data_IF_888087655987
#
_entry.id   IF_888087655987
#
_cell.length_a   1.000
_cell.length_b   1.000
_cell.length_c   1.000
_cell.angle_alpha   90.00
_cell.angle_beta   90.00
_cell.angle_gamma   90.00
#
_symmetry.space_group_name_H-M   'P 1'
#
loop_
_entity.id
_entity.type
_entity.pdbx_description
1 polymer ?
#
# COMPACT_ATOMS: atom_id res chain seq x y z
N UNK A 1 20.75 -6.45 11.16
CA UNK A 1 19.67 -5.75 12.48
C UNK A 1 19.75 -4.32 11.81
N UNK A 2 21.11 -3.90 11.69
CA UNK A 2 20.90 -2.29 11.52
C UNK A 2 20.45 -1.80 10.46
N UNK A 3 20.46 -2.44 9.14
CA UNK A 3 19.86 -2.53 8.05
C UNK A 3 18.50 -1.72 7.85
N UNK A 4 17.56 -3.23 8.80
CA UNK A 4 16.70 -3.12 8.93
C UNK A 4 15.88 -1.39 9.78
N UNK A 5 16.79 -1.30 10.58
CA UNK A 5 16.07 -0.58 11.71
C UNK A 5 16.52 1.08 11.28
N UNK A 6 17.28 0.99 10.62
CA UNK A 6 17.87 2.37 9.59
C UNK A 6 17.06 2.41 8.45
N UNK A 7 16.38 1.45 7.70
CA UNK A 7 15.29 1.24 6.27
C UNK A 7 14.34 1.76 7.00
N UNK A 8 13.28 1.12 8.47
CA UNK A 8 12.26 1.75 9.25
C UNK A 8 12.21 3.20 10.02
N UNK A 9 13.50 3.86 9.90
CA UNK A 9 14.00 4.73 10.48
C UNK A 9 13.76 4.87 11.93
N UNK A 10 14.40 4.20 12.31
CA UNK A 10 13.96 3.44 14.03
C UNK A 10 15.82 3.65 14.59
N UNK A 11 16.48 4.34 14.15
CA UNK A 11 18.17 4.01 14.53
C UNK A 11 17.96 5.02 16.03
N UNK A 12 17.45 5.87 16.28
CA UNK A 12 17.41 7.02 17.34
C UNK A 12 16.53 6.05 18.93
N UNK A 13 15.71 4.75 18.27
CA UNK A 13 14.81 3.91 18.94
C UNK A 13 15.45 3.00 19.42
N UNK A 14 16.93 2.71 18.73
CA UNK A 14 16.90 1.18 19.12
C UNK A 14 17.30 0.55 19.89
N UNK A 15 17.81 1.68 21.49
CA UNK A 15 18.03 1.13 22.89
C UNK A 15 16.99 1.32 23.64
N UNK A 16 15.51 1.91 23.09
CA UNK A 16 14.21 2.22 23.47
C UNK A 16 13.38 0.71 23.89
N UNK A 17 12.86 0.81 24.88
CA UNK A 17 11.87 -0.23 24.65
C UNK A 17 10.86 -0.61 24.49
N UNK A 18 10.38 -1.06 23.35
CA UNK A 18 9.38 -0.57 22.14
C UNK A 18 7.64 -0.55 22.77
N UNK A 19 7.62 -0.80 23.94
CA UNK A 19 6.68 -0.78 24.72
C UNK A 19 6.31 0.89 25.28
N UNK A 20 7.41 1.87 25.16
CA UNK A 20 7.25 2.79 25.40
C UNK A 20 7.16 3.74 24.28
N UNK A 21 7.53 3.23 23.35
CA UNK A 21 6.94 3.86 21.51
C UNK A 21 5.47 4.11 21.31
N UNK A 22 5.34 5.14 20.82
CA UNK A 22 4.08 5.10 20.36
C UNK A 22 3.59 4.59 19.23
N UNK A 23 2.35 4.06 19.22
CA UNK A 23 1.29 2.72 18.53
C UNK A 23 2.17 2.79 17.09
N UNK A 24 2.08 3.67 16.27
CA UNK A 24 2.22 4.42 14.55
C UNK A 24 3.79 3.72 14.59
N UNK A 25 4.58 4.16 15.73
CA UNK A 25 6.16 3.65 15.62
C UNK A 25 6.67 2.07 16.34
N UNK A 26 5.88 1.80 17.15
CA UNK A 26 5.42 0.41 17.14
C UNK A 26 5.27 -1.04 16.34
N UNK A 27 4.76 -0.08 15.05
CA UNK A 27 4.57 -1.04 13.66
C UNK A 27 5.53 -0.82 12.96
N UNK A 28 6.46 -0.05 13.10
CA UNK A 28 7.55 -0.20 12.03
C UNK A 28 8.69 -0.81 12.95
N UNK A 29 8.99 -0.95 14.19
CA UNK A 29 9.16 -2.11 14.93
C UNK A 29 9.19 -3.21 14.67
N UNK A 30 7.75 -3.79 14.61
CA UNK A 30 7.12 -4.91 14.03
C UNK A 30 7.73 -5.34 12.73
N UNK A 31 7.80 -4.24 11.63
CA UNK A 31 8.04 -4.45 10.30
C UNK A 31 9.75 -4.73 10.21
N UNK A 32 10.79 -3.79 11.06
CA UNK A 32 11.73 -3.83 11.07
C UNK A 32 12.46 -5.26 11.39
N UNK A 33 11.60 -5.97 12.87
CA UNK A 33 12.01 -7.71 13.26
C UNK A 33 11.97 -8.15 12.48
N UNK A 34 11.02 -8.34 11.13
CA UNK A 34 10.39 -9.09 10.34
C UNK A 34 11.47 -9.25 8.99
N UNK A 35 11.69 -7.47 8.86
CA UNK A 35 12.99 -7.41 7.88
C UNK A 35 14.26 -7.97 8.07
N UNK A 36 15.04 -7.93 9.00
CA UNK A 36 16.03 -8.45 9.55
C UNK A 36 16.21 -10.08 9.85
N UNK A 37 15.18 -10.69 9.63
CA UNK A 37 14.68 -12.03 9.12
C UNK A 37 15.50 -12.19 7.30
N UNK A 38 15.50 -11.64 6.99
CA UNK A 38 15.99 -11.08 5.73
C UNK A 38 15.07 -11.95 4.49
N UNK A 39 13.88 -12.64 4.62
CA UNK A 39 12.95 -13.54 4.00
C UNK A 39 13.10 -12.62 2.37
N UNK A 40 12.83 -13.73 1.55
CA UNK A 40 12.28 -13.55 0.25
C UNK A 40 11.32 -12.63 -0.33
N UNK A 41 10.16 -12.94 1.01
CA UNK A 41 8.82 -12.95 0.96
C UNK A 41 8.59 -12.72 2.38
N UNK A 42 7.79 -11.10 2.00
CA UNK A 42 7.46 -10.02 3.38
C UNK A 42 5.86 -10.16 2.69
N UNK A 43 4.93 -10.31 3.96
CA UNK A 43 3.51 -10.19 3.93
C UNK A 43 3.10 -9.32 5.05
N UNK A 44 2.45 -8.23 4.47
CA UNK A 44 1.95 -7.02 5.42
C UNK A 44 0.48 -7.08 5.07
N UNK A 45 -0.01 -6.83 6.66
CA UNK A 45 -1.65 -6.82 6.67
C UNK A 45 -1.97 -6.13 7.24
N UNK A 46 -2.88 -4.65 6.91
CA UNK A 46 -3.30 -3.05 6.94
C UNK A 46 -2.11 -2.50 7.69
N UNK A 47 -1.10 -2.58 6.85
CA UNK A 47 -0.02 -1.82 7.09
C UNK A 47 -0.13 0.02 7.52
N UNK A 48 -1.27 0.56 6.59
CA UNK A 48 -1.48 1.75 6.78
C UNK A 48 -2.22 1.93 7.95
N UNK A 49 -2.80 1.24 8.12
CA UNK A 49 -4.04 1.49 9.55
C UNK A 49 -3.21 2.05 10.81
N UNK A 50 -4.19 3.35 11.06
CA UNK A 50 -3.54 4.10 12.58
C UNK A 50 -2.14 4.96 11.78
N UNK A 51 -1.72 4.84 10.75
CA UNK A 51 -0.50 5.53 10.21
C UNK A 51 -0.90 6.93 9.64
N UNK A 52 0.03 8.30 10.22
CA UNK A 52 -0.56 9.35 9.39
C UNK A 52 0.48 9.65 7.96
N UNK A 53 0.39 10.86 7.52
CA UNK A 53 0.71 10.50 6.33
C UNK A 53 2.64 10.15 5.60
N UNK A 54 3.09 10.76 6.96
CA UNK A 54 4.60 10.48 7.29
C UNK A 54 4.62 8.59 7.35
N UNK A 55 4.14 8.44 8.45
CA UNK A 55 4.62 7.07 8.48
C UNK A 55 3.97 5.93 6.67
N UNK A 56 3.06 6.94 6.54
CA UNK A 56 3.02 5.96 4.74
C UNK A 56 3.84 6.49 3.89
N UNK A 57 4.44 7.57 3.88
CA UNK A 57 5.78 7.83 3.26
C UNK A 57 6.61 7.09 3.51
N UNK A 58 6.68 6.63 4.55
CA UNK A 58 8.06 5.66 5.56
C UNK A 58 7.56 4.12 4.63
N UNK A 59 6.13 4.03 4.78
CA UNK A 59 6.36 2.45 4.23
C UNK A 59 6.52 2.09 2.57
N UNK A 60 5.95 3.97 1.69
CA UNK A 60 6.22 3.33 1.02
C UNK A 60 8.03 3.48 0.41
N UNK A 61 8.34 4.24 1.26
CA UNK A 61 9.88 3.91 0.92
C UNK A 61 10.61 2.50 1.58
N UNK A 62 9.80 2.10 2.62
CA UNK A 62 10.50 0.81 2.56
C UNK A 62 9.44 -0.34 1.43
N UNK A 63 8.70 0.01 0.91
CA UNK A 63 8.86 -0.95 -0.50
C UNK A 63 9.50 -0.55 -1.32
N UNK A 64 9.43 0.38 -1.90
CA UNK A 64 10.98 0.98 -3.01
C UNK A 64 11.80 0.29 -2.45
N UNK A 65 12.41 -0.06 -1.37
CA UNK A 65 14.05 -0.25 -1.18
C UNK A 65 14.04 -2.00 -1.22
N UNK A 66 12.68 -2.47 -0.71
CA UNK A 66 12.81 -4.05 -0.80
C UNK A 66 12.63 -4.53 -2.21
N UNK A 67 11.69 -3.71 -3.04
CA UNK A 67 11.52 -3.81 -4.77
C UNK A 67 12.97 -3.91 -5.35
N UNK A 68 13.86 -2.80 -4.91
CA UNK A 68 15.33 -2.86 -5.82
C UNK A 68 15.47 -4.27 -5.23
N UNK A 69 15.49 -4.88 -4.25
CA UNK A 69 16.24 -6.37 -3.61
C UNK A 69 16.01 -7.10 -4.21
N UNK A 70 14.97 -6.77 -4.98
CA UNK A 70 14.27 -7.77 -5.54
C UNK A 70 13.41 -8.90 -4.61
N UNK A 71 13.03 -8.33 -3.39
CA UNK A 71 11.88 -8.81 -2.61
C UNK A 71 10.54 -9.06 -3.21
N UNK A 72 9.41 -9.77 -2.75
CA UNK A 72 8.04 -9.99 -3.19
C UNK A 72 7.80 -9.04 -1.70
N UNK A 73 6.62 -8.43 -1.94
CA UNK A 73 5.84 -8.14 -1.09
C UNK A 73 4.12 -8.05 -1.18
N UNK A 74 3.75 -8.74 -0.16
CA UNK A 74 2.04 -8.88 -0.29
C UNK A 74 1.42 -8.40 0.33
N UNK A 75 0.57 -7.30 0.36
CA UNK A 75 -0.55 -6.48 1.32
C UNK A 75 -1.32 -6.50 1.08
N UNK A 76 -1.96 -6.74 2.50
CA UNK A 76 -3.31 -7.10 2.71
C UNK A 76 -3.87 -5.54 3.28
N UNK A 77 -5.01 -5.03 2.09
CA UNK A 77 -5.27 -3.55 2.93
C UNK A 77 -7.15 -3.33 1.85
N UNK A 78 -7.38 -2.18 2.71
CA UNK A 78 -8.38 -1.77 2.37
C UNK A 78 -8.17 -0.18 1.89
N UNK A 79 -7.03 0.37 1.97
CA UNK A 79 -6.42 1.62 1.21
C UNK A 79 -6.52 1.42 0.04
N UNK A 80 -7.33 1.70 -0.77
CA UNK A 80 -7.31 1.75 -2.39
C UNK A 80 -5.98 2.74 -3.01
N UNK A 81 -6.35 3.82 -1.72
CA UNK A 81 -4.86 4.94 -2.65
C UNK A 81 -3.49 4.09 -2.52
N UNK A 82 -3.52 3.84 -1.14
CA UNK A 82 -2.09 3.05 -1.07
C UNK A 82 -1.52 1.89 -2.01
N UNK A 83 -2.80 0.96 -1.99
CA UNK A 83 -3.16 -0.33 -3.14
C UNK A 83 -2.80 0.11 -4.09
N UNK A 84 -2.88 0.97 -5.32
CA UNK A 84 -2.87 1.47 -6.45
C UNK A 84 -1.71 2.48 -6.80
N UNK A 85 -1.16 3.35 -5.74
CA UNK A 85 0.15 3.73 -5.95
C UNK A 85 1.26 2.94 -5.91
N UNK A 86 0.95 1.63 -4.98
CA UNK A 86 2.45 0.69 -4.51
C UNK A 86 2.49 -0.63 -5.58
N UNK A 87 1.42 -0.60 -5.80
CA UNK A 87 1.67 -2.68 -6.08
C UNK A 87 0.88 -2.40 -7.95
N UNK A 88 1.52 -3.43 -8.71
CA UNK A 88 1.48 -3.44 -10.01
C UNK A 88 0.04 -4.70 -10.07
N UNK A 89 0.10 -5.44 -9.23
CA UNK A 89 -1.06 -6.86 -9.01
C UNK A 89 -1.78 -6.91 -8.17
N UNK A 90 -3.03 -6.52 -8.48
CA UNK A 90 -3.94 -6.35 -7.44
C UNK A 90 -5.26 -7.83 -6.79
N UNK A 91 -5.76 -8.44 -6.52
CA UNK A 91 -6.38 -9.84 -5.84
C UNK A 91 -7.23 -9.33 -5.34
N UNK A 92 -8.59 -8.62 -5.65
CA UNK A 92 -9.79 -8.48 -5.50
C UNK A 92 -10.21 -10.13 -4.73
N UNK A 93 -10.87 -10.16 -3.30
CA UNK A 93 -11.21 -11.01 -2.66
C UNK A 93 -12.70 -10.63 -2.24
N UNK A 94 -13.45 -11.60 -2.39
CA UNK A 94 -14.93 -11.52 -1.65
C UNK A 94 -14.96 -12.58 -1.22
N UNK A 95 -16.31 -12.18 0.12
CA UNK A 95 -17.01 -13.78 0.37
C UNK A 95 -16.11 -14.98 0.62
N UNK A 96 -14.70 -14.83 1.26
CA UNK A 96 -14.13 -15.96 0.59
C UNK A 96 -13.33 -16.31 -0.63
N UNK A 97 -13.99 -15.73 -1.60
CA UNK A 97 -13.30 -16.17 -3.01
C UNK A 97 -12.95 -15.20 -3.36
N UNK A 98 -11.68 -15.37 -4.92
CA UNK A 98 -11.10 -14.82 -5.41
C UNK A 98 -12.15 -14.32 -6.91
N UNK A 99 -12.13 -13.12 -6.62
CA UNK A 99 -13.08 -12.44 -8.15
C UNK A 99 -12.11 -12.01 -8.50
N UNK A 100 -11.17 -11.85 -8.72
CA UNK A 100 -10.81 -10.77 -9.94
C UNK A 100 -8.91 -10.67 -9.59
N UNK A 101 -8.34 -11.03 -10.53
CA UNK A 101 -6.69 -10.11 -9.98
C UNK A 101 -6.79 -9.67 -11.77
N UNK A 102 -5.60 -8.57 -11.18
CA UNK A 102 -5.32 -7.67 -12.62
C UNK A 102 -4.55 -6.31 -11.84
N UNK A 103 -4.32 -5.47 -12.68
CA UNK A 103 -3.61 -4.27 -12.49
C UNK A 103 -4.96 -3.10 -11.94
N UNK A 104 -4.24 -2.06 -11.50
CA UNK A 104 -5.35 -0.96 -10.83
C UNK A 104 -6.31 -0.35 -11.74
N UNK A 105 -5.48 -0.29 -12.82
CA UNK A 105 -6.54 0.03 -14.25
C UNK A 105 -8.06 -1.06 -14.42
N UNK A 106 -7.49 -2.19 -14.03
CA UNK A 106 -8.81 -3.26 -14.83
C UNK A 106 -9.50 -3.23 -13.59
N UNK A 107 -8.98 -3.26 -12.61
CA UNK A 107 -10.18 -3.40 -11.35
C UNK A 107 -10.39 -2.32 -11.02
N UNK A 108 -10.38 -1.14 -11.05
CA UNK A 108 -10.72 0.52 -10.49
C UNK A 108 -12.03 1.20 -11.67
N UNK A 109 -11.96 0.33 -13.43
CA UNK A 109 -13.00 0.07 -14.26
C UNK A 109 -13.98 0.05 -14.12
N UNK A 110 -14.10 -1.42 -13.19
CA UNK A 110 -15.22 -2.45 -12.98
C UNK A 110 -16.33 -1.99 -12.29
N UNK A 111 -17.03 -1.09 -12.21
CA UNK A 111 -17.99 -0.89 -11.32
C UNK A 111 -19.19 -1.63 -11.06
N UNK A 112 -19.14 -3.01 -11.65
CA UNK A 112 -20.00 -4.39 -11.23
C UNK A 112 -18.92 -5.19 -10.17
N UNK A 113 -17.46 -5.24 -10.37
CA UNK A 113 -16.87 -6.02 -9.62
C UNK A 113 -16.44 -5.22 -8.22
N UNK A 114 -16.42 -3.79 -8.23
CA UNK A 114 -16.40 -2.66 -7.68
C UNK A 114 -17.60 -2.84 -5.95
N UNK A 115 -18.86 -3.09 -6.69
CA UNK A 115 -19.92 -3.29 -6.01
C UNK A 115 -20.04 -4.49 -5.66
N UNK A 116 -19.83 -5.28 -6.32
CA UNK A 116 -19.61 -7.01 -5.26
C UNK A 116 -18.89 -6.82 -4.44
N UNK A 117 -17.63 -6.39 -4.65
CA UNK A 117 -16.73 -6.54 -4.11
C UNK A 117 -16.33 -5.31 -2.59
N UNK A 118 -17.95 -4.80 -2.67
CA UNK A 118 -18.05 -3.40 -1.65
C UNK A 118 -16.63 -2.90 -1.58
N UNK A 119 -15.46 -3.05 -2.97
CA UNK A 119 -14.47 -1.62 -2.90
C UNK A 119 -15.23 -0.23 -3.13
N UNK A 120 -14.02 0.82 -3.45
CA UNK A 120 -15.01 1.96 -3.17
C UNK A 120 -13.29 2.41 -4.17
N UNK A 121 -14.15 3.25 -5.21
CA UNK A 121 -12.93 4.16 -5.78
C UNK A 121 -12.49 4.51 -5.70
N UNK A 122 -11.00 4.84 -6.36
CA UNK A 122 -10.15 6.02 -5.59
C UNK A 122 -10.54 7.36 -5.77
N UNK A 123 -9.94 8.22 -4.95
CA UNK A 123 -10.22 9.54 -5.34
C UNK A 123 -10.52 10.11 -6.73
N UNK A 124 -9.44 9.50 -7.33
CA UNK A 124 -8.60 10.33 -8.82
C UNK A 124 -10.14 9.63 -10.12
N UNK A 125 -10.16 8.49 -9.61
CA UNK A 125 -11.50 7.55 -10.43
C UNK A 125 -12.74 8.02 -9.93
N UNK A 126 -13.00 8.51 -8.51
CA UNK A 126 -14.15 9.04 -8.55
C UNK A 126 -14.73 10.58 -9.03
N UNK A 127 -13.66 11.62 -9.12
CA UNK A 127 -13.04 12.29 -10.10
C UNK A 127 -13.31 12.30 -11.42
N UNK A 128 -12.83 11.40 -12.22
CA UNK A 128 -13.39 11.25 -12.91
C UNK A 128 -14.08 10.98 -13.33
N UNK A 129 -15.12 10.21 -12.65
CA UNK A 129 -16.59 10.00 -12.95
C UNK A 129 -17.55 11.61 -13.07
N UNK A 130 -17.15 11.85 -11.67
CA UNK A 130 -17.76 13.50 -11.55
C UNK A 130 -17.70 14.77 -12.99
N UNK A 131 -16.60 14.40 -13.29
CA UNK A 131 -16.22 15.01 -14.59
C UNK A 131 -16.70 14.51 -15.91
N UNK A 132 -17.19 13.56 -15.97
CA UNK A 132 -17.60 13.10 -17.64
C UNK A 132 -16.35 12.46 -18.01
N UNK A 133 -15.30 11.93 -17.64
CA UNK A 133 -14.10 11.89 -18.69
C UNK A 133 -14.48 10.45 -19.32
N UNK A 134 -13.94 10.28 -20.55
CA UNK A 134 -14.23 8.94 -21.56
C UNK A 134 -13.81 8.03 -20.71
N UNK A 135 -12.34 7.91 -20.62
CA UNK A 135 -11.00 7.40 -19.76
C UNK A 135 -11.49 7.33 -18.34
N UNK A 136 -10.81 6.25 -17.25
CA UNK A 136 -10.76 6.00 -15.86
C UNK A 136 -9.62 6.49 -15.70
N UNK A 137 -8.83 7.37 -14.77
CA UNK A 137 -7.18 7.57 -14.30
C UNK A 137 -7.60 6.77 -12.35
N UNK A 138 -6.74 6.44 -12.30
CA UNK A 138 -6.85 5.64 -10.63
C UNK A 138 -5.79 6.56 -10.21
N UNK A 139 -4.73 6.74 -10.83
CA UNK A 139 -3.67 8.10 -9.74
C UNK A 139 -3.34 9.32 -10.66
N UNK A 140 -2.98 10.19 -9.57
CA UNK A 140 -2.71 11.83 -9.82
C UNK A 140 -1.73 11.67 -11.04
N UNK A 141 -0.99 10.87 -11.22
CA UNK A 141 -0.17 11.22 -12.39
C UNK A 141 -0.86 10.96 -13.64
N UNK A 142 -1.64 9.46 -13.79
CA UNK A 142 -2.50 9.29 -14.89
C UNK A 142 -3.45 10.09 -15.44
N UNK A 143 -4.35 10.98 -14.08
CA UNK A 143 -5.22 12.15 -14.03
C UNK A 143 -4.49 12.68 -14.98
N UNK A 144 -3.20 13.40 -14.71
CA UNK A 144 -2.60 14.98 -14.83
C UNK A 144 -2.36 14.80 -16.51
N UNK A 145 -2.23 13.44 -17.00
CA UNK A 145 -2.17 13.09 -18.35
C UNK A 145 -3.60 13.68 -19.23
N UNK A 146 -4.48 13.95 -19.02
CA UNK A 146 -5.63 14.17 -19.48
C UNK A 146 -5.24 16.03 -19.44
N UNK A 147 -4.78 16.64 -19.41
CA UNK A 147 -4.62 18.32 -19.70
C UNK A 147 -3.59 18.62 -20.59
N UNK A 148 -2.24 17.59 -20.51
CA UNK A 148 -1.18 18.01 -21.36
C UNK A 148 -0.89 17.09 -22.39
#
# INVERSE_FOLDING_TARGET
TEWAAKLCELSEQMQENPYNLPLSIRKFVSIASVLAMDDKILILDEPTAGQDLIGINRLENILTELKKENKTVVTITHDMEFAVNNFKKIFVMSHKNLLRVGNAKEIFSDDELLKDSMLKKTYIGDLCDRLNLNETAVTIEEFLKYFV
#
